data_IF_673096640716
#
_entry.id   IF_673096640716
#
_cell.length_a   1.000
_cell.length_b   1.000
_cell.length_c   1.000
_cell.angle_alpha   90.00
_cell.angle_beta   90.00
_cell.angle_gamma   90.00
#
_symmetry.space_group_name_H-M   'P 1'
#
loop_
_entity.id
_entity.type
_entity.pdbx_description
1 polymer ?
#
# COMPACT_ATOMS: atom_id res chain seq x y z
N UNK A 1 -19.68 26.50 -78.84
CA UNK A 1 -19.55 26.15 -77.67
C UNK A 1 -19.66 24.86 -77.12
N UNK A 2 -18.15 24.86 -76.77
CA UNK A 2 -18.04 23.90 -75.39
C UNK A 2 -16.34 23.80 -74.68
N UNK A 3 -15.32 23.53 -75.72
CA UNK A 3 -14.29 23.74 -75.66
C UNK A 3 -13.36 24.69 -74.37
N UNK A 4 -13.86 26.07 -74.15
CA UNK A 4 -12.93 26.79 -73.52
C UNK A 4 -13.83 27.08 -72.45
N UNK A 5 -15.20 26.56 -72.04
CA UNK A 5 -16.17 26.46 -71.02
C UNK A 5 -16.21 24.96 -70.17
N UNK A 6 -15.24 23.74 -70.50
CA UNK A 6 -14.58 22.91 -70.54
C UNK A 6 -13.29 22.99 -69.37
N UNK A 7 -12.27 23.48 -70.04
CA UNK A 7 -11.04 24.26 -69.58
C UNK A 7 -11.33 25.40 -68.34
N UNK A 8 -12.39 25.96 -68.37
CA UNK A 8 -12.69 26.57 -66.98
C UNK A 8 -13.39 25.84 -65.63
N UNK A 9 -13.91 24.72 -66.15
CA UNK A 9 -14.83 23.93 -64.94
C UNK A 9 -13.89 23.60 -64.15
N UNK A 10 -13.28 23.34 -63.99
CA UNK A 10 -11.93 23.05 -62.73
C UNK A 10 -10.79 23.89 -63.48
N UNK A 11 -9.92 24.54 -62.53
CA UNK A 11 -8.64 25.10 -62.85
C UNK A 11 -7.95 23.91 -62.04
N UNK A 12 -7.37 22.78 -62.31
CA UNK A 12 -7.23 21.53 -62.08
C UNK A 12 -5.93 21.80 -61.31
N UNK A 13 -5.37 23.26 -61.93
CA UNK A 13 -3.74 23.78 -60.80
C UNK A 13 -4.27 24.25 -59.55
N UNK A 14 -5.67 24.97 -59.35
CA UNK A 14 -5.96 25.80 -58.31
C UNK A 14 -6.44 24.56 -56.94
N UNK A 15 -6.82 23.47 -57.87
CA UNK A 15 -7.44 22.01 -57.03
C UNK A 15 -6.22 21.64 -56.39
N UNK A 16 -5.49 21.35 -57.20
CA UNK A 16 -4.03 20.40 -56.99
C UNK A 16 -3.44 22.14 -55.70
N UNK A 17 -3.44 23.03 -56.40
CA UNK A 17 -2.75 23.89 -55.03
C UNK A 17 -3.29 24.03 -53.80
N UNK A 18 -4.71 23.63 -53.65
CA UNK A 18 -5.56 23.91 -52.19
C UNK A 18 -5.29 22.48 -52.06
N UNK A 19 -5.20 21.54 -52.44
CA UNK A 19 -5.12 20.01 -51.85
C UNK A 19 -4.06 19.44 -50.97
N UNK A 20 -2.55 20.18 -52.23
CA UNK A 20 -1.32 20.36 -51.08
C UNK A 20 -1.45 21.55 -49.99
N UNK A 21 -1.93 22.49 -49.73
CA UNK A 21 -2.02 23.60 -48.96
C UNK A 21 -3.51 22.47 -47.25
N UNK A 22 -4.56 21.72 -47.89
CA UNK A 22 -5.23 20.65 -46.98
C UNK A 22 -4.25 20.02 -46.52
N UNK A 23 -3.38 19.36 -47.15
CA UNK A 23 -2.52 18.30 -46.72
C UNK A 23 -1.40 18.76 -45.87
N UNK A 24 -0.80 20.13 -46.16
CA UNK A 24 -0.28 20.86 -45.02
C UNK A 24 -0.50 20.56 -43.98
N UNK A 25 -1.71 21.41 -43.95
CA UNK A 25 -2.66 21.77 -42.61
C UNK A 25 -3.07 20.44 -41.58
N UNK A 26 -3.19 19.38 -42.49
CA UNK A 26 -3.72 18.06 -42.09
C UNK A 26 -2.20 18.08 -40.97
N UNK A 27 -1.34 17.95 -41.71
CA UNK A 27 -0.25 17.01 -41.52
C UNK A 27 0.37 17.78 -39.75
N UNK A 28 0.40 19.51 -40.44
CA UNK A 28 0.27 20.07 -39.01
C UNK A 28 -0.78 19.50 -37.73
N UNK A 29 -1.66 20.05 -38.03
CA UNK A 29 -2.89 19.59 -37.27
C UNK A 29 -2.63 18.03 -36.41
N UNK A 30 -2.19 16.93 -36.96
CA UNK A 30 -1.60 15.52 -36.65
C UNK A 30 -0.38 15.38 -36.18
N UNK A 31 0.90 16.64 -36.25
CA UNK A 31 2.05 17.16 -35.43
C UNK A 31 1.34 17.58 -34.13
N UNK A 32 0.10 18.49 -34.32
CA UNK A 32 0.08 19.25 -32.64
C UNK A 32 -0.87 17.90 -31.95
N UNK A 33 -1.74 17.44 -32.50
CA UNK A 33 -2.60 16.14 -31.40
C UNK A 33 -1.17 15.17 -31.33
N UNK A 34 -0.60 14.81 -31.70
CA UNK A 34 0.64 13.50 -31.19
C UNK A 34 1.37 14.34 -30.34
N UNK A 35 1.78 15.54 -30.51
CA UNK A 35 2.43 16.05 -29.23
C UNK A 35 1.37 16.11 -28.02
N UNK A 36 0.16 17.04 -28.25
CA UNK A 36 -0.14 16.40 -27.15
C UNK A 36 -0.59 15.40 -26.30
N UNK A 37 -0.97 14.34 -27.02
CA UNK A 37 -1.28 12.96 -26.73
C UNK A 37 0.66 12.29 -25.43
N UNK A 38 1.46 12.65 -25.91
CA UNK A 38 2.51 12.18 -25.08
C UNK A 38 2.46 12.95 -24.18
N UNK A 39 2.30 14.55 -24.15
CA UNK A 39 2.20 15.13 -23.17
C UNK A 39 0.99 14.38 -22.14
N UNK A 40 -0.24 14.57 -22.07
CA UNK A 40 -1.12 14.09 -21.15
C UNK A 40 -0.65 12.66 -21.17
N UNK A 41 0.09 11.59 -21.37
CA UNK A 41 0.42 10.70 -21.11
C UNK A 41 1.88 10.84 -20.37
N UNK A 42 2.45 11.92 -20.01
CA UNK A 42 3.03 12.36 -19.12
C UNK A 42 2.63 12.63 -17.58
N UNK A 43 1.81 13.69 -18.36
CA UNK A 43 0.79 14.24 -16.95
C UNK A 43 0.00 13.32 -15.63
N UNK A 44 -0.21 12.51 -16.74
CA UNK A 44 -0.90 11.04 -16.13
C UNK A 44 -0.13 10.46 -15.30
N UNK A 45 0.93 9.77 -15.74
CA UNK A 45 2.08 8.95 -15.49
C UNK A 45 2.74 9.95 -13.79
N UNK A 46 2.94 11.16 -13.88
CA UNK A 46 3.43 11.70 -13.01
C UNK A 46 2.09 12.06 -12.18
N UNK A 47 0.72 12.33 -12.17
CA UNK A 47 -0.09 12.05 -10.93
C UNK A 47 -0.37 10.83 -10.67
N UNK A 48 -0.20 9.55 -11.31
CA UNK A 48 -0.02 8.61 -10.77
C UNK A 48 0.97 7.89 -9.36
N UNK A 49 1.79 8.70 -10.24
CA UNK A 49 3.31 8.18 -9.00
C UNK A 49 3.05 9.04 -8.02
N UNK A 50 2.61 10.04 -7.58
CA UNK A 50 2.27 11.51 -6.93
C UNK A 50 1.34 10.70 -5.92
N UNK A 51 0.84 10.24 -6.22
CA UNK A 51 -0.66 9.88 -5.53
C UNK A 51 -0.41 7.96 -4.67
N UNK A 52 0.42 7.61 -5.47
CA UNK A 52 1.32 5.83 -4.81
C UNK A 52 2.30 6.40 -4.08
N UNK A 53 3.21 7.35 -4.09
CA UNK A 53 3.97 8.31 -3.08
C UNK A 53 3.14 8.59 -2.10
N UNK A 54 2.35 8.95 -1.98
CA UNK A 54 0.99 9.75 -0.98
C UNK A 54 0.61 8.95 -0.29
N UNK A 55 0.33 8.05 -1.03
CA UNK A 55 -0.35 6.29 -0.18
C UNK A 55 0.75 5.62 0.83
N UNK A 56 1.60 5.89 -0.02
CA UNK A 56 2.51 4.93 0.76
C UNK A 56 3.51 5.55 2.00
N UNK A 57 3.46 6.95 1.74
CA UNK A 57 4.17 7.83 2.72
C UNK A 57 3.51 7.95 4.11
N UNK A 58 2.15 8.46 3.39
CA UNK A 58 1.71 9.06 4.77
C UNK A 58 0.80 8.39 5.86
N UNK A 59 -0.27 7.47 5.11
CA UNK A 59 -0.55 6.91 6.23
C UNK A 59 -0.33 5.24 6.14
N UNK A 60 0.10 4.50 5.74
CA UNK A 60 0.33 3.53 5.18
C UNK A 60 1.72 3.12 6.42
N UNK A 61 2.70 3.92 6.21
CA UNK A 61 3.86 3.77 6.73
C UNK A 61 3.86 4.29 8.64
N UNK A 62 3.18 5.22 8.70
CA UNK A 62 1.93 5.85 10.22
C UNK A 62 1.44 4.22 10.77
N UNK A 63 0.29 4.37 10.18
CA UNK A 63 0.01 2.89 10.03
C UNK A 63 0.28 1.67 11.04
N UNK A 64 1.24 1.15 10.10
CA UNK A 64 2.17 0.49 10.07
C UNK A 64 3.06 0.12 11.40
N UNK A 65 3.59 1.38 11.78
CA UNK A 65 4.48 1.62 12.96
C UNK A 65 3.57 1.70 14.06
N UNK A 66 2.25 2.17 14.24
CA UNK A 66 1.03 1.96 15.09
C UNK A 66 0.66 0.44 15.52
N UNK A 67 0.19 0.23 14.60
CA UNK A 67 0.25 -1.52 14.71
C UNK A 67 1.30 -2.46 15.15
N UNK A 68 2.52 -2.15 15.19
CA UNK A 68 4.05 -2.69 15.46
C UNK A 68 4.54 -2.32 17.14
N UNK A 69 4.08 -1.18 17.26
CA UNK A 69 3.86 -0.30 19.03
C UNK A 69 3.20 -1.15 19.42
N UNK A 70 1.92 -1.25 19.10
CA UNK A 70 0.80 -1.76 19.84
C UNK A 70 1.20 -3.31 20.15
N UNK A 71 1.26 -4.10 19.47
CA UNK A 71 1.82 -5.38 19.08
C UNK A 71 2.81 -5.57 20.04
N UNK A 72 4.16 -5.16 20.36
CA UNK A 72 5.17 -5.10 21.34
C UNK A 72 4.38 -4.85 22.98
N UNK A 73 3.94 -3.36 22.89
CA UNK A 73 3.28 -3.47 24.15
C UNK A 73 2.34 -4.45 24.77
N UNK A 74 1.33 -5.36 24.13
CA UNK A 74 0.44 -6.05 23.98
C UNK A 74 1.69 -7.54 24.72
N UNK A 75 2.47 -7.56 23.77
CA UNK A 75 3.65 -8.82 24.04
C UNK A 75 4.43 -8.76 25.58
N UNK A 76 4.65 -7.37 25.95
CA UNK A 76 5.00 -7.28 27.38
C UNK A 76 4.20 -7.28 28.29
N UNK A 77 3.07 -6.94 28.04
CA UNK A 77 1.95 -7.09 29.45
C UNK A 77 1.75 -8.67 29.31
N UNK A 78 1.87 -9.33 28.54
CA UNK A 78 1.56 -10.84 28.08
C UNK A 78 2.48 -11.20 29.40
N UNK A 79 3.94 -11.06 28.58
CA UNK A 79 4.99 -11.65 29.61
C UNK A 79 4.96 -10.82 30.74
N UNK A 80 5.00 -10.03 31.32
CA UNK A 80 4.69 -9.71 32.81
C UNK A 80 3.51 -10.09 33.77
N UNK A 81 2.48 -10.44 33.05
CA UNK A 81 1.44 -10.97 33.65
C UNK A 81 1.90 -12.85 34.36
N UNK A 82 2.64 -13.31 32.64
CA UNK A 82 2.70 -15.00 33.00
C UNK A 82 4.08 -14.83 34.20
N UNK A 83 5.28 -13.45 34.37
CA UNK A 83 6.34 -13.83 35.43
C UNK A 83 6.05 -13.10 36.58
N UNK A 84 4.75 -12.53 36.41
CA UNK A 84 4.15 -12.03 37.95
C UNK A 84 2.85 -12.70 39.18
N UNK A 85 2.51 -13.83 37.91
CA UNK A 85 1.42 -14.56 38.28
C UNK A 85 2.79 -15.99 38.75
N UNK A 86 3.17 -16.26 37.96
CA UNK A 86 3.92 -17.75 38.18
C UNK A 86 4.92 -17.28 40.20
N UNK A 87 5.08 -15.78 40.35
CA UNK A 87 5.64 -15.35 41.45
C UNK A 87 4.97 -15.93 42.99
N UNK A 88 3.13 -15.57 42.55
CA UNK A 88 2.67 -16.07 43.28
C UNK A 88 2.31 -17.75 43.64
N UNK A 89 3.20 -18.70 44.27
CA UNK A 89 3.06 -20.09 44.20
C UNK A 89 2.19 -19.62 45.49
N UNK A 90 0.61 -20.32 45.39
CA UNK A 90 0.13 -20.29 46.60
C UNK A 90 0.62 -21.71 47.83
N UNK A 91 1.32 -21.00 49.01
CA UNK A 91 2.23 -21.49 50.00
C UNK A 91 0.80 -21.56 51.11
N UNK A 92 -0.15 -22.55 49.98
CA UNK A 92 -1.04 -23.37 51.23
C UNK A 92 -0.18 -23.90 52.18
N UNK A 93 -0.37 -23.74 53.70
CA UNK A 93 0.76 -25.24 54.36
C UNK A 93 -0.31 -26.49 53.69
N UNK A 94 0.44 -26.99 53.51
CA UNK A 94 0.14 -28.64 53.59
C UNK A 94 -0.13 -28.90 55.28
N UNK A 95 -1.73 -29.43 55.04
CA UNK A 95 -2.27 -30.12 56.19
C UNK A 95 -1.58 -31.34 56.92
N UNK A 96 -0.56 -31.32 57.88
CA UNK A 96 0.37 -32.50 58.51
C UNK A 96 -0.72 -33.44 59.23
N UNK A 97 -0.26 -34.87 59.04
CA UNK A 97 0.60 -35.39 57.94
C UNK A 97 0.32 -35.75 56.76
N UNK A 98 1.50 -35.68 55.56
CA UNK A 98 1.21 -36.20 54.08
C UNK A 98 2.18 -37.12 54.29
N UNK A 99 1.96 -37.86 53.00
CA UNK A 99 2.71 -39.43 52.34
C UNK A 99 3.18 -38.86 51.47
N UNK A 100 4.88 -38.95 51.12
CA UNK A 100 5.55 -38.82 49.86
C UNK A 100 5.27 -39.72 48.57
N UNK A 101 5.02 -39.34 47.81
CA UNK A 101 4.27 -40.27 46.63
C UNK A 101 4.96 -41.38 45.90
N UNK A 102 6.75 -40.63 46.13
CA UNK A 102 7.40 -41.52 45.51
C UNK A 102 8.09 -42.57 46.39
N UNK A 103 7.54 -42.44 47.69
CA UNK A 103 8.07 -43.59 48.89
C UNK A 103 7.49 -43.74 49.58
N UNK A 104 6.36 -43.58 49.56
CA UNK A 104 4.87 -44.17 50.76
C UNK A 104 5.59 -43.62 52.07
N UNK A 105 6.57 -42.90 52.14
CA UNK A 105 6.79 -41.89 53.49
C UNK A 105 6.39 -41.36 54.32
N UNK A 106 5.53 -41.04 55.39
CA UNK A 106 4.83 -40.01 56.33
C UNK A 106 6.13 -38.93 56.23
N UNK A 107 5.95 -37.85 56.01
CA UNK A 107 6.73 -36.99 56.13
C UNK A 107 5.94 -36.15 57.08
N UNK A 108 6.69 -35.52 58.45
CA UNK A 108 5.97 -34.57 59.65
C UNK A 108 7.13 -33.65 59.64
N UNK A 109 6.60 -32.41 58.68
CA UNK A 109 7.25 -30.95 59.39
C UNK A 109 6.92 -30.19 60.37
N UNK A 110 8.01 -30.04 61.14
CA UNK A 110 7.03 -28.74 61.89
C UNK A 110 7.24 -27.72 61.49
N UNK A 111 6.16 -26.52 61.95
CA UNK A 111 6.19 -25.75 60.84
C UNK A 111 6.74 -24.47 62.11
N UNK A 112 7.54 -23.49 61.70
CA UNK A 112 8.26 -22.69 62.45
C UNK A 112 7.25 -21.79 63.33
N UNK A 113 7.17 -21.72 63.72
CA UNK A 113 5.78 -20.38 65.06
C UNK A 113 4.89 -21.05 65.33
N UNK A 114 4.96 -22.11 66.48
CA UNK A 114 4.62 -22.11 67.89
C UNK A 114 5.62 -22.43 69.22
#
# INVERSE_FOLDING_TARGET
ADKAALDSKVDCSKFEENMEELDERMQELQSQISGQEQHWNNMQQHFSNAIEDKLDRLELKTFRKHLEDTWNKNMEEVEDRLFCENATGIKKQLPVPFTCLSCDRMLSVQVPGQ
#
